data_IF_443901300640
#
_entry.id   IF_443901300640
#
_cell.length_a   1.000
_cell.length_b   1.000
_cell.length_c   1.000
_cell.angle_alpha   90.00
_cell.angle_beta   90.00
_cell.angle_gamma   90.00
#
_symmetry.space_group_name_H-M   'P 1'
#
loop_
_entity.id
_entity.type
_entity.pdbx_description
1 polymer ?
#
# COMPACT_ATOMS: atom_id res chain seq x y z
N UNK A 1 -44.59 13.82 7.03
CA UNK A 1 -43.98 12.96 5.56
C UNK A 1 -42.98 13.97 4.79
N UNK A 2 -43.75 14.95 4.50
CA UNK A 2 -42.76 16.18 3.24
C UNK A 2 -41.05 16.55 3.93
N UNK A 3 -41.30 16.98 5.41
CA UNK A 3 -40.11 16.67 5.78
C UNK A 3 -39.11 15.70 5.77
N UNK A 4 -39.52 14.35 6.02
CA UNK A 4 -38.80 13.06 6.21
C UNK A 4 -38.42 12.66 4.86
N UNK A 5 -39.34 12.94 3.75
CA UNK A 5 -38.67 13.18 2.35
C UNK A 5 -37.47 13.60 2.01
N UNK A 6 -37.83 14.94 1.92
CA UNK A 6 -36.38 16.16 1.78
C UNK A 6 -35.44 15.58 2.99
N UNK A 7 -35.48 15.39 3.94
CA UNK A 7 -34.27 14.48 4.48
C UNK A 7 -33.62 12.92 4.09
N UNK A 8 -34.46 11.99 3.57
CA UNK A 8 -34.03 10.62 2.60
C UNK A 8 -33.33 11.27 1.59
N UNK A 9 -33.56 12.45 0.84
CA UNK A 9 -33.12 12.59 -0.53
C UNK A 9 -31.91 13.56 -0.61
N UNK A 10 -31.87 14.53 0.50
CA UNK A 10 -30.63 14.74 0.63
C UNK A 10 -29.04 13.69 1.48
N UNK A 11 -29.78 12.63 2.19
CA UNK A 11 -29.15 11.62 2.43
C UNK A 11 -28.33 10.76 1.19
N UNK A 12 -29.13 10.45 0.31
CA UNK A 12 -29.47 10.01 -1.25
C UNK A 12 -28.16 10.67 -1.87
N UNK A 13 -28.10 11.88 -1.75
CA UNK A 13 -27.30 12.84 -2.54
C UNK A 13 -26.26 12.86 -2.12
N UNK A 14 -26.02 13.32 -0.64
CA UNK A 14 -24.69 12.88 -0.05
C UNK A 14 -23.61 11.78 -0.26
N UNK A 15 -24.53 10.50 -0.16
CA UNK A 15 -23.78 9.42 -0.21
C UNK A 15 -23.21 9.46 -2.08
N UNK A 16 -24.37 9.53 -2.42
CA UNK A 16 -23.84 9.35 -4.24
C UNK A 16 -22.76 10.67 -4.51
N UNK A 17 -22.90 12.06 -3.95
CA UNK A 17 -21.55 12.37 -4.31
C UNK A 17 -20.61 12.00 -3.58
N UNK A 18 -20.54 11.30 -2.33
CA UNK A 18 -19.26 10.79 -1.25
C UNK A 18 -18.64 9.73 -2.82
N UNK A 19 -19.95 8.85 -3.02
CA UNK A 19 -19.36 7.42 -4.10
C UNK A 19 -18.61 8.49 -5.20
N UNK A 20 -18.95 9.14 -5.93
CA UNK A 20 -18.75 9.79 -7.60
C UNK A 20 -17.29 10.18 -6.92
N UNK A 21 -17.17 10.89 -5.84
CA UNK A 21 -15.64 11.58 -5.35
C UNK A 21 -15.11 10.84 -5.56
N UNK A 22 -15.41 9.28 -4.56
CA UNK A 22 -14.73 7.89 -4.16
C UNK A 22 -13.97 7.66 -6.10
N UNK A 23 -14.75 7.27 -6.27
CA UNK A 23 -14.17 7.05 -7.75
C UNK A 23 -13.67 7.45 -8.59
N UNK A 24 -13.65 9.07 -8.69
CA UNK A 24 -12.83 9.78 -9.18
C UNK A 24 -11.31 9.77 -8.41
N UNK A 25 -11.09 10.04 -7.27
CA UNK A 25 -10.28 9.38 -6.43
C UNK A 25 -9.34 8.50 -6.93
N UNK A 26 -9.98 7.48 -6.63
CA UNK A 26 -9.37 5.96 -7.18
C UNK A 26 -8.89 5.78 -8.84
N UNK A 27 -10.28 6.51 -9.65
CA UNK A 27 -10.16 6.52 -10.71
C UNK A 27 -8.91 7.91 -11.32
N UNK A 28 -8.31 8.65 -10.79
CA UNK A 28 -7.48 9.43 -10.72
C UNK A 28 -6.15 9.07 -11.00
N UNK A 29 -6.00 7.99 -9.49
CA UNK A 29 -4.84 7.72 -9.66
C UNK A 29 -4.87 6.18 -10.66
N UNK A 30 -5.91 5.76 -10.99
CA UNK A 30 -5.71 4.80 -11.94
C UNK A 30 -5.11 5.23 -13.29
N UNK A 31 -5.74 6.16 -13.65
CA UNK A 31 -5.49 6.98 -14.81
C UNK A 31 -3.80 7.66 -15.37
N UNK A 32 -3.25 8.11 -14.09
CA UNK A 32 -2.52 8.36 -14.11
C UNK A 32 -1.34 7.31 -14.05
N UNK A 33 -1.62 5.96 -13.89
CA UNK A 33 -0.53 4.89 -13.73
C UNK A 33 -1.00 4.34 -14.99
N UNK A 34 -1.63 4.27 -15.59
CA UNK A 34 -2.23 3.84 -17.07
C UNK A 34 -1.93 4.46 -18.09
N UNK A 35 -1.69 6.31 -17.95
CA UNK A 35 -0.84 7.15 -19.05
C UNK A 35 0.67 6.66 -18.85
N UNK A 36 1.26 6.60 -17.77
CA UNK A 36 2.73 6.06 -17.59
C UNK A 36 3.06 4.23 -17.93
N UNK A 37 2.07 3.45 -18.35
CA UNK A 37 2.39 2.15 -18.57
C UNK A 37 2.26 1.15 -18.10
N UNK A 38 1.74 1.63 -16.71
CA UNK A 38 1.40 0.70 -15.82
C UNK A 38 -0.22 0.12 -16.09
N UNK A 39 -0.03 -1.50 -15.24
CA UNK A 39 -1.06 -2.36 -15.65
C UNK A 39 -1.66 -2.11 -14.14
N UNK A 40 -2.85 -1.80 -14.04
CA UNK A 40 -4.21 -1.76 -13.22
C UNK A 40 -4.10 -3.69 -12.19
N UNK A 41 -3.59 -3.55 -11.27
CA UNK A 41 -3.91 -5.14 -10.89
C UNK A 41 -5.21 -5.04 -9.58
N UNK A 42 -5.40 -3.98 -9.36
CA UNK A 42 -6.55 -4.34 -8.14
C UNK A 42 -7.38 -2.69 -8.09
N UNK A 43 -8.72 -2.65 -8.09
CA UNK A 43 -9.51 -1.13 -7.96
C UNK A 43 -10.69 -1.72 -7.37
N UNK A 44 -10.67 -0.98 -6.03
CA UNK A 44 -11.75 -0.92 -5.31
C UNK A 44 -12.21 0.27 -4.74
N UNK A 45 -13.25 0.88 -5.12
CA UNK A 45 -14.04 1.90 -4.40
C UNK A 45 -15.70 2.22 -3.66
N UNK A 46 -15.70 0.39 -2.90
CA UNK A 46 -16.59 0.71 -2.17
C UNK A 46 -16.38 0.55 -0.83
N UNK A 47 -16.59 1.83 -0.40
CA UNK A 47 -16.23 2.32 0.72
C UNK A 47 -16.66 2.25 2.22
N UNK A 48 -17.84 1.12 1.45
CA UNK A 48 -18.83 0.69 2.27
C UNK A 48 -18.61 -1.30 2.90
N UNK A 49 -17.93 -1.54 2.17
CA UNK A 49 -16.59 -2.49 2.31
C UNK A 49 -15.52 -2.79 2.35
N UNK A 50 -14.38 -2.01 2.07
CA UNK A 50 -12.85 -1.58 1.86
C UNK A 50 -12.83 -0.57 2.27
N UNK A 51 -11.85 -0.37 2.59
CA UNK A 51 -11.06 0.91 2.27
C UNK A 51 -10.71 0.97 0.71
N UNK A 52 -10.88 2.34 -0.07
CA UNK A 52 -11.00 2.02 -1.23
C UNK A 52 -9.68 2.18 -1.55
N UNK A 53 -9.16 1.51 -2.81
CA UNK A 53 -7.39 1.92 -3.08
C UNK A 53 -7.76 1.28 -5.04
N UNK A 54 -6.18 1.58 -5.22
CA UNK A 54 -5.84 1.00 -6.31
C UNK A 54 -4.24 0.22 -6.24
N UNK A 55 -4.20 -1.02 -6.76
CA UNK A 55 -2.95 -1.58 -6.64
C UNK A 55 -2.33 -1.57 -8.14
N UNK A 56 -1.34 -1.29 -9.17
CA UNK A 56 -1.10 -1.48 -10.29
C UNK A 56 0.71 -2.08 -10.19
N UNK A 57 0.73 -2.38 -11.18
CA UNK A 57 2.56 -3.00 -11.29
C UNK A 57 2.90 -2.58 -12.74
N UNK A 58 3.85 -1.92 -12.31
CA UNK A 58 5.05 -1.19 -13.76
C UNK A 58 6.01 -0.88 -13.37
N UNK A 59 6.67 -0.23 -14.00
CA UNK A 59 8.13 0.11 -13.89
C UNK A 59 7.97 1.75 -13.68
N UNK A 60 7.32 2.63 -12.92
CA UNK A 60 7.31 3.88 -12.71
C UNK A 60 8.71 4.53 -12.23
N UNK A 61 8.63 5.24 -12.79
CA UNK A 61 10.10 6.62 -11.66
C UNK A 61 9.54 6.74 -10.69
N UNK A 62 10.02 7.50 -9.53
CA UNK A 62 9.87 8.58 -8.80
C UNK A 62 8.82 9.51 -8.97
N UNK A 63 9.13 10.36 -9.89
CA UNK A 63 8.13 11.14 -10.16
C UNK A 63 7.10 11.22 -11.01
N UNK A 64 7.20 10.01 -11.69
CA UNK A 64 5.59 9.19 -11.71
C UNK A 64 5.03 8.72 -11.05
N UNK A 65 5.82 8.21 -9.78
CA UNK A 65 4.58 7.34 -8.59
C UNK A 65 4.18 8.77 -7.91
N UNK A 66 4.89 9.66 -7.80
CA UNK A 66 4.49 10.72 -7.04
C UNK A 66 2.98 11.48 -7.53
N UNK A 67 3.25 11.62 -9.13
CA UNK A 67 1.86 11.97 -9.70
C UNK A 67 0.89 11.10 -9.95
N UNK A 68 0.95 9.90 -10.06
CA UNK A 68 0.01 9.06 -9.40
C UNK A 68 -0.62 8.82 -8.14
N UNK A 69 0.91 9.39 -7.02
CA UNK A 69 0.05 9.58 -5.70
C UNK A 69 -0.71 11.15 -5.84
N UNK A 70 -0.28 11.71 -6.26
CA UNK A 70 -1.30 13.22 -6.26
C UNK A 70 -2.66 12.89 -7.54
N UNK A 71 -2.46 12.13 -8.73
CA UNK A 71 -3.29 12.70 -8.97
C UNK A 71 -4.63 11.88 -8.64
N UNK A 72 -5.02 11.00 -7.59
CA UNK A 72 -6.23 10.90 -6.69
C UNK A 72 -6.71 12.13 -5.90
N UNK A 73 -6.19 12.99 -5.12
CA UNK A 73 -6.67 14.14 -4.50
C UNK A 73 -7.09 15.18 -5.53
N UNK A 74 -6.39 15.34 -6.53
CA UNK A 74 -6.24 16.17 -7.83
C UNK A 74 -7.19 15.83 -9.02
N UNK A 75 -7.75 14.61 -9.19
CA UNK A 75 -8.66 14.29 -10.70
C UNK A 75 -10.11 15.19 -10.00
N UNK A 76 -10.55 14.53 -8.93
CA UNK A 76 -11.73 14.94 -8.84
C UNK A 76 -11.95 16.78 -8.57
N UNK A 77 -11.29 17.71 -7.93
CA UNK A 77 -10.70 18.69 -8.25
C UNK A 77 -10.76 19.39 -9.35
N UNK A 78 -10.07 18.87 -10.27
CA UNK A 78 -10.26 19.28 -11.98
C UNK A 78 -11.51 18.85 -12.26
N UNK A 79 -11.94 18.21 -12.25
CA UNK A 79 -13.81 17.46 -12.63
C UNK A 79 -14.41 18.58 -12.15
N UNK A 80 -14.09 19.18 -10.59
CA UNK A 80 -15.26 19.70 -9.90
C UNK A 80 -14.95 21.14 -10.55
N UNK A 81 -13.88 21.92 -11.06
CA UNK A 81 -13.70 23.27 -11.46
C UNK A 81 -14.51 23.06 -13.24
N UNK A 82 -14.26 22.23 -14.14
CA UNK A 82 -15.21 22.12 -14.96
C UNK A 82 -16.77 22.32 -14.60
N UNK A 83 -17.34 21.36 -13.45
CA UNK A 83 -18.61 21.31 -12.88
C UNK A 83 -19.10 22.78 -12.84
N UNK A 84 -18.41 23.70 -11.84
CA UNK A 84 -18.38 24.90 -10.93
C UNK A 84 -18.86 25.81 -12.58
N UNK A 85 -18.05 25.88 -13.27
CA UNK A 85 -18.05 26.60 -14.50
C UNK A 85 -19.52 26.87 -14.90
N UNK A 86 -20.22 25.46 -14.74
CA UNK A 86 -21.89 25.27 -15.50
C UNK A 86 -22.79 25.31 -14.32
N UNK A 87 -22.28 26.00 -12.88
CA UNK A 87 -23.12 25.97 -11.99
C UNK A 87 -24.13 27.31 -11.88
N UNK A 88 -23.69 28.58 -12.58
CA UNK A 88 -24.23 29.91 -12.51
C UNK A 88 -26.17 29.01 -14.03
N UNK A 89 -25.68 28.49 -14.49
CA UNK A 89 -27.01 27.98 -15.45
C UNK A 89 -27.48 26.86 -15.27
N UNK A 90 -27.24 26.53 -13.75
CA UNK A 90 -28.51 25.27 -13.03
C UNK A 90 -29.40 25.99 -12.83
N UNK A 91 -30.39 25.09 -13.71
CA UNK A 91 -31.84 25.72 -13.36
C UNK A 91 -32.62 24.79 -12.17
N UNK A 92 -31.93 23.17 -12.26
CA UNK A 92 -32.35 22.30 -11.29
C UNK A 92 -32.32 22.10 -10.33
N UNK A 93 -32.92 22.15 -9.22
CA UNK A 93 -32.33 22.58 -7.31
C UNK A 93 -31.71 21.18 -6.95
N UNK A 94 -32.20 19.72 -7.16
CA UNK A 94 -31.18 18.49 -6.96
C UNK A 94 -30.28 19.00 -8.01
N UNK A 95 -30.03 18.75 -8.96
CA UNK A 95 -28.53 19.12 -9.82
C UNK A 95 -27.43 20.61 -8.87
N UNK A 96 -28.62 21.28 -9.14
CA UNK A 96 -27.62 22.44 -7.76
C UNK A 96 -27.41 21.84 -6.61
N UNK A 97 -27.85 20.95 -5.85
CA UNK A 97 -27.63 20.48 -4.41
C UNK A 97 -26.66 19.26 -5.14
N UNK A 98 -26.56 18.57 -5.66
CA UNK A 98 -25.85 17.49 -5.69
C UNK A 98 -24.06 18.36 -6.64
N UNK A 99 -24.07 19.11 -7.31
CA UNK A 99 -23.20 19.78 -7.64
C UNK A 99 -22.62 21.13 -6.72
N UNK A 100 -23.05 21.28 -6.00
CA UNK A 100 -22.71 22.17 -4.77
C UNK A 100 -21.70 20.89 -3.94
N UNK A 101 -22.82 19.75 -3.34
CA UNK A 101 -22.27 18.64 -2.51
C UNK A 101 -20.62 18.43 -3.08
N UNK A 102 -20.82 17.95 -4.05
CA UNK A 102 -19.32 17.29 -4.53
C UNK A 102 -18.86 18.77 -4.89
N UNK A 103 -18.87 19.64 -5.23
CA UNK A 103 -17.64 20.26 -4.98
C UNK A 103 -16.93 21.15 -3.91
N UNK A 104 -18.19 20.88 -2.84
CA UNK A 104 -17.55 20.96 -1.02
C UNK A 104 -17.03 19.82 -0.80
N UNK A 105 -17.03 18.64 -1.26
CA UNK A 105 -16.91 17.33 -0.81
C UNK A 105 -15.45 17.70 -0.92
N UNK A 106 -15.43 17.74 -2.42
CA UNK A 106 -13.79 17.65 -3.17
C UNK A 106 -13.10 19.45 -2.74
N UNK A 107 -13.32 19.65 -2.06
CA UNK A 107 -12.76 21.03 -1.61
C UNK A 107 -12.09 20.90 -0.62
N UNK A 108 -13.07 19.97 0.68
CA UNK A 108 -12.87 19.79 1.80
C UNK A 108 -11.79 18.65 1.75
N UNK A 109 -11.64 17.93 0.90
CA UNK A 109 -10.37 16.94 0.86
C UNK A 109 -9.12 16.89 0.95
N UNK A 110 -9.11 18.57 0.60
CA UNK A 110 -8.03 19.25 0.55
C UNK A 110 -7.31 19.35 1.53
N UNK A 111 -7.82 19.10 2.60
CA UNK A 111 -7.58 19.88 4.22
C UNK A 111 -7.14 18.80 4.77
N UNK A 112 -7.48 16.82 4.47
CA UNK A 112 -6.37 16.16 5.03
C UNK A 112 -4.09 16.87 4.32
N UNK A 113 -4.61 16.80 3.06
CA UNK A 113 -3.23 17.10 2.33
C UNK A 113 -2.99 18.20 2.56
N UNK A 114 -3.10 19.26 3.34
CA UNK A 114 -2.39 20.17 3.89
C UNK A 114 -2.22 20.09 5.13
N UNK A 115 -2.91 19.31 6.17
CA UNK A 115 -2.27 19.34 7.39
C UNK A 115 -1.55 18.07 7.37
N UNK A 116 -1.63 16.91 7.25
CA UNK A 116 -0.63 15.67 6.91
C UNK A 116 0.75 15.73 6.56
N UNK A 117 1.29 16.41 5.62
CA UNK A 117 2.17 17.39 5.75
C UNK A 117 2.84 17.74 6.50
N UNK A 118 2.33 18.33 7.45
CA UNK A 118 3.00 19.69 8.68
C UNK A 118 3.04 18.31 9.71
N UNK A 119 1.90 17.83 10.16
CA UNK A 119 2.50 16.13 10.98
C UNK A 119 3.51 15.23 10.77
N UNK A 120 3.47 14.71 9.33
CA UNK A 120 4.43 14.18 8.73
C UNK A 120 6.18 14.71 9.16
N UNK A 121 6.26 16.45 8.85
CA UNK A 121 7.11 16.90 9.25
C UNK A 121 7.72 16.75 10.88
N UNK A 122 6.60 16.29 11.72
CA UNK A 122 6.47 16.11 13.39
C UNK A 122 6.98 14.95 13.95
N UNK A 123 7.30 13.72 12.58
CA UNK A 123 7.09 12.35 12.88
C UNK A 123 5.52 11.62 13.55
N UNK A 124 4.39 12.70 13.17
CA UNK A 124 3.07 12.14 14.08
C UNK A 124 2.13 11.39 13.54
N UNK A 125 2.60 11.10 12.20
CA UNK A 125 1.77 10.67 10.73
C UNK A 125 2.11 9.74 10.49
N UNK A 126 1.60 8.49 9.82
CA UNK A 126 1.80 6.96 9.76
C UNK A 126 2.17 7.41 7.63
N UNK A 127 2.42 6.52 6.97
CA UNK A 127 2.88 6.16 5.60
C UNK A 127 1.80 6.37 5.02
N UNK A 128 0.94 6.00 4.77
CA UNK A 128 -0.14 5.26 3.99
C UNK A 128 -1.18 6.55 3.72
N UNK A 129 -0.77 7.52 3.52
CA UNK A 129 -1.67 8.88 2.89
C UNK A 129 -1.21 9.60 1.70
N UNK A 130 -1.75 9.70 0.80
CA UNK A 130 -1.58 9.52 -1.11
C UNK A 130 -0.57 11.04 -0.91
N UNK A 131 -0.37 11.99 -0.17
CA UNK A 131 0.03 13.13 0.10
C UNK A 131 1.76 13.02 0.59
N UNK A 132 1.71 12.37 1.20
CA UNK A 132 2.90 11.76 2.42
C UNK A 132 3.87 10.95 0.91
N UNK A 133 2.95 9.84 0.28
CA UNK A 133 3.64 9.12 -0.66
C UNK A 133 4.20 9.93 -1.73
N UNK A 134 3.30 11.09 -2.23
CA UNK A 134 4.06 12.25 -2.95
C UNK A 134 5.40 12.74 -2.50
N UNK A 135 5.42 13.08 -0.88
CA UNK A 135 6.33 13.49 -0.22
C UNK A 135 7.49 12.44 -0.80
N UNK A 136 7.46 11.25 -0.47
CA UNK A 136 8.25 10.01 -0.34
C UNK A 136 9.11 10.19 -2.13
N UNK A 137 8.24 9.70 -2.34
CA UNK A 137 8.52 9.55 -3.90
C UNK A 137 9.35 10.59 -4.61
N UNK A 138 8.73 12.03 -4.70
CA UNK A 138 9.36 13.25 -4.86
C UNK A 138 10.78 13.76 -4.09
N UNK A 139 11.08 13.08 -2.67
CA UNK A 139 11.43 14.05 -2.04
C UNK A 139 11.51 15.42 -1.84
N UNK A 140 10.02 15.56 -1.97
CA UNK A 140 9.22 16.98 -1.50
C UNK A 140 9.05 17.67 -0.37
N UNK A 141 9.78 19.04 -0.45
CA UNK A 141 9.84 19.39 0.98
C UNK A 141 7.97 19.64 1.85
N UNK A 142 7.59 19.29 2.25
CA UNK A 142 6.42 19.01 3.32
C UNK A 142 5.65 20.14 3.49
N UNK A 143 6.18 21.61 3.74
CA UNK A 143 6.14 22.94 4.02
C UNK A 143 5.36 23.27 2.44
N UNK A 144 6.62 22.87 1.07
CA UNK A 144 5.85 23.65 -0.03
C UNK A 144 4.73 22.61 -0.20
N UNK A 145 4.76 21.43 0.05
CA UNK A 145 3.74 20.64 -1.05
C UNK A 145 2.66 21.15 0.13
N UNK A 146 2.65 21.45 1.68
CA UNK A 146 1.47 22.07 2.52
C UNK A 146 0.87 23.49 1.90
N UNK A 147 1.39 24.44 1.34
CA UNK A 147 1.53 26.06 1.09
C UNK A 147 1.38 25.12 -0.65
N UNK A 148 1.10 24.42 -1.24
CA UNK A 148 0.67 24.28 -2.44
C UNK A 148 -0.72 23.61 -2.41
N UNK A 149 -1.30 22.94 -1.54
CA UNK A 149 -2.58 22.23 -1.39
C UNK A 149 -3.11 23.77 -0.84
N UNK A 150 -2.74 24.43 0.39
CA UNK A 150 -3.68 25.62 0.71
C UNK A 150 -3.37 26.58 0.05
N UNK A 151 -3.21 26.56 -1.42
CA UNK A 151 -2.89 27.88 -2.38
C UNK A 151 -4.21 27.14 -3.40
N UNK A 152 -4.11 25.37 -3.70
CA UNK A 152 -5.11 25.32 -4.42
C UNK A 152 -6.67 25.08 -3.49
N UNK A 153 -6.28 25.18 -2.54
CA UNK A 153 -7.93 24.86 -1.23
C UNK A 153 -8.07 26.46 -1.84
N UNK A 154 -7.43 27.84 -1.61
CA UNK A 154 -7.90 28.93 -1.31
C UNK A 154 -8.40 29.71 -2.92
N UNK A 155 -7.31 28.93 -4.27
CA UNK A 155 -8.16 29.47 -5.44
C UNK A 155 -9.24 28.52 -5.68
N UNK A 156 -9.38 27.05 -5.29
CA UNK A 156 -10.70 26.37 -5.65
C UNK A 156 -11.87 27.41 -4.19
N UNK A 157 -11.88 27.81 -3.47
CA UNK A 157 -13.11 28.37 -2.82
C UNK A 157 -13.41 30.37 -3.96
N UNK A 158 -11.80 30.81 -4.36
CA UNK A 158 -12.33 32.07 -4.96
C UNK A 158 -13.49 31.67 -6.25
N UNK A 159 -12.85 30.35 -6.72
CA UNK A 159 -13.46 29.75 -7.84
C UNK A 159 -14.81 29.54 -8.02
N UNK A 160 -15.22 28.92 -6.96
CA UNK A 160 -16.62 28.56 -6.29
C UNK A 160 -17.55 29.93 -6.00
N UNK A 161 -16.88 30.45 -5.54
CA UNK A 161 -17.46 31.85 -4.88
C UNK A 161 -17.83 33.38 -6.44
N UNK A 162 -16.53 33.32 -6.45
CA UNK A 162 -16.29 34.14 -8.33
C UNK A 162 -17.58 33.45 -9.25
N UNK A 163 -17.15 32.29 -9.98
CA UNK A 163 -17.03 31.73 -11.03
C UNK A 163 -18.68 30.83 -11.20
N UNK A 164 -18.79 30.16 -9.72
CA UNK A 164 -19.59 29.31 -9.62
C UNK A 164 -21.26 30.57 -8.76
N UNK A 165 -20.84 32.14 -8.60
CA UNK A 165 -21.48 32.70 -7.94
C UNK A 165 -22.65 32.31 -7.45
N UNK A 166 -21.99 31.31 -6.51
CA UNK A 166 -22.96 30.46 -5.28
C UNK A 166 -23.92 31.62 -4.27
N UNK A 167 -23.14 32.53 -3.74
CA UNK A 167 -24.09 34.07 -3.09
C UNK A 167 -25.08 34.33 -3.66
N UNK A 168 -24.88 34.67 -4.93
CA UNK A 168 -26.53 34.40 -6.19
C UNK A 168 -27.14 33.50 -5.72
N UNK A 169 -27.09 32.20 -5.74
CA UNK A 169 -27.60 31.12 -6.30
C UNK A 169 -28.39 30.86 -4.91
N UNK A 170 -27.56 31.07 -3.56
CA UNK A 170 -28.67 30.69 -2.07
C UNK A 170 -29.53 32.39 -2.13
N UNK A 171 -28.89 33.20 -2.71
CA UNK A 171 -29.95 34.00 -2.47
C UNK A 171 -31.44 34.29 -3.49
N UNK A 172 -31.09 33.47 -4.87
CA UNK A 172 -32.50 32.92 -5.27
C UNK A 172 -33.10 31.52 -4.60
N UNK A 173 -32.26 30.90 -4.39
CA UNK A 173 -33.34 29.23 -3.87
C UNK A 173 -33.59 29.66 -2.53
N UNK A 174 -33.32 31.12 -1.51
CA UNK A 174 -34.11 31.40 -0.35
C UNK A 174 -35.41 31.94 -0.82
N UNK A 175 -35.89 32.27 -2.25
CA UNK A 175 -37.22 32.91 -2.98
C UNK A 175 -37.43 31.94 -3.49
N UNK A 176 -37.55 30.68 -3.76
CA UNK A 176 -38.43 29.85 -4.10
C UNK A 176 -39.03 28.86 -3.34
N UNK A 177 -39.93 28.89 -2.94
CA UNK A 177 -40.85 28.14 -2.10
C UNK A 177 -40.62 26.73 -2.23
N UNK A 178 -40.94 26.28 -0.94
CA UNK A 178 -41.18 25.00 -0.98
C UNK A 178 -41.97 24.48 -1.78
N UNK A 179 -43.04 24.87 -2.54
CA UNK A 179 -43.94 24.78 -3.15
C UNK A 179 -43.48 23.89 -5.04
N UNK A 180 -42.30 24.50 -5.24
CA UNK A 180 -41.85 23.50 -6.43
C UNK A 180 -41.26 22.46 -6.17
N UNK A 181 -40.88 21.81 -5.22
CA UNK A 181 -40.52 20.10 -4.96
C UNK A 181 -41.59 19.31 -4.93
N UNK A 182 -42.80 19.30 -5.22
CA UNK A 182 -43.84 18.08 -5.25
C UNK A 182 -43.43 17.57 -6.83
N UNK A 183 -43.12 18.34 -7.69
CA UNK A 183 -42.99 17.67 -9.19
C UNK A 183 -41.65 17.60 -9.38
N UNK A 184 -40.29 16.65 -7.87
CA UNK A 184 -38.91 16.34 -8.45
C UNK A 184 -39.01 15.51 -9.57
N UNK A 185 -37.52 15.96 -10.02
CA UNK A 185 -37.12 14.91 -11.47
C UNK A 185 -37.67 13.27 -10.55
N UNK A 186 -38.73 13.05 -11.43
CA UNK A 186 -38.40 11.14 -10.90
C UNK A 186 -37.38 10.36 -11.72
N UNK A 187 -36.61 10.77 -12.78
CA UNK A 187 -35.88 10.28 -13.56
C UNK A 187 -34.45 10.30 -12.90
N UNK A 188 -34.28 11.74 -11.90
CA UNK A 188 -32.97 11.63 -11.07
C UNK A 188 -32.86 10.59 -10.03
N UNK A 189 -34.11 10.65 -9.88
CA UNK A 189 -34.42 10.17 -8.08
C UNK A 189 -34.21 8.22 -8.13
N UNK A 190 -34.83 8.00 -9.55
CA UNK A 190 -34.58 6.55 -10.09
C UNK A 190 -33.12 6.30 -10.14
N UNK A 191 -32.34 7.68 -11.23
CA UNK A 191 -31.09 7.20 -11.49
C UNK A 191 -30.12 6.84 -10.16
N UNK A 192 -30.28 7.61 -9.30
CA UNK A 192 -29.67 7.82 -7.53
C UNK A 192 -30.22 6.88 -6.74
N UNK A 193 -31.43 6.40 -7.10
CA UNK A 193 -31.54 4.70 -6.73
C UNK A 193 -31.41 3.75 -7.27
N UNK A 194 -30.85 3.96 -8.51
CA UNK A 194 -29.92 2.93 -9.02
C UNK A 194 -28.88 2.53 -8.98
N UNK A 195 -27.71 4.05 -8.97
CA UNK A 195 -26.40 3.94 -8.45
C UNK A 195 -26.08 3.68 -6.87
N UNK A 196 -27.71 3.72 -5.85
CA UNK A 196 -27.58 3.37 -4.67
C UNK A 196 -27.84 1.48 -4.56
N UNK A 197 -28.47 1.20 -5.36
CA UNK A 197 -28.40 -0.08 -5.71
C UNK A 197 -27.51 -0.96 -6.34
N UNK A 198 -26.72 -0.02 -7.60
CA UNK A 198 -25.53 -0.73 -8.10
C UNK A 198 -24.26 -1.15 -6.68
N UNK A 199 -24.57 0.29 -5.48
CA UNK A 199 -23.41 0.04 -4.35
C UNK A 199 -23.69 -1.00 -3.45
N UNK A 200 -25.12 -1.34 -3.58
CA UNK A 200 -25.25 -2.50 -2.76
C UNK A 200 -25.41 -4.05 -2.92
N UNK A 201 -25.22 -3.47 -4.59
CA UNK A 201 -25.31 -4.97 -4.86
C UNK A 201 -23.55 -5.44 -5.53
N UNK A 202 -22.68 -4.15 -5.42
CA UNK A 202 -21.51 -4.63 -6.45
C UNK A 202 -21.53 -4.82 -7.40
N UNK A 203 -22.51 -4.41 -8.46
CA UNK A 203 -22.83 -4.52 -9.68
C UNK A 203 -21.66 -3.71 -11.19
N UNK A 204 -21.05 -2.21 -10.68
CA UNK A 204 -20.40 -1.60 -11.90
C UNK A 204 -19.03 -1.93 -12.01
N UNK A 205 -18.68 -3.05 -11.52
CA UNK A 205 -17.58 -4.02 -11.89
C UNK A 205 -17.37 -5.27 -12.17
N UNK A 206 -17.91 -6.11 -12.93
CA UNK A 206 -17.19 -7.48 -13.16
C UNK A 206 -15.20 -7.28 -13.24
N UNK A 207 -14.71 -6.50 -11.99
CA UNK A 207 -13.62 -7.20 -11.79
C UNK A 207 -13.46 -8.17 -11.38
N UNK A 208 -12.76 -9.10 -11.43
CA UNK A 208 -12.96 -10.80 -11.23
C UNK A 208 -13.11 -10.33 -9.24
N UNK A 209 -14.32 -10.41 -8.91
CA UNK A 209 -14.13 -10.64 -7.20
C UNK A 209 -13.54 -12.37 -7.14
N UNK A 210 -12.50 -12.30 -7.08
CA UNK A 210 -11.50 -12.76 -5.87
C UNK A 210 -12.08 -11.59 -5.14
N UNK A 211 -13.11 -12.16 -4.44
CA UNK A 211 -13.26 -11.60 -2.82
C UNK A 211 -11.91 -11.77 -2.37
N UNK A 212 -11.33 -10.92 -2.08
CA UNK A 212 -10.05 -11.13 -1.29
C UNK A 212 -10.43 -11.86 0.53
N UNK A 213 -11.68 -12.31 0.10
CA UNK A 213 -11.94 -13.20 1.44
C UNK A 213 -12.13 -14.74 1.17
N UNK A 214 -12.42 -15.12 0.20
CA UNK A 214 -12.84 -16.22 -0.33
C UNK A 214 -11.25 -17.10 -0.85
N UNK A 215 -10.71 -17.63 0.19
CA UNK A 215 -9.12 -18.12 0.49
C UNK A 215 -8.93 -18.38 1.68
N UNK A 216 -9.24 -17.47 2.84
CA UNK A 216 -8.55 -17.18 4.21
C UNK A 216 -9.83 -18.24 4.61
N UNK A 217 -9.23 -19.51 4.91
CA UNK A 217 -10.45 -20.23 5.18
C UNK A 217 -10.53 -20.22 7.13
N UNK A 218 -9.41 -19.29 7.69
CA UNK A 218 -9.52 -19.85 9.15
C UNK A 218 -9.11 -18.46 9.48
N UNK A 219 -9.65 -17.89 10.34
CA UNK A 219 -9.98 -16.43 11.24
C UNK A 219 -9.69 -17.12 12.74
N UNK A 220 -9.05 -16.39 13.25
CA UNK A 220 -9.05 -16.36 15.10
C UNK A 220 -8.86 -15.03 15.30
N UNK A 221 -9.63 -14.74 16.23
CA UNK A 221 -9.63 -13.78 17.30
C UNK A 221 -9.42 -13.49 18.28
N UNK A 222 -8.65 -13.01 18.92
CA UNK A 222 -8.51 -12.82 19.92
C UNK A 222 -8.00 -11.28 20.53
N UNK A 223 -8.67 -11.76 22.26
CA UNK A 223 -8.16 -9.78 22.80
C UNK A 223 -7.68 -10.23 23.84
N UNK A 224 -6.59 -9.01 24.59
CA UNK A 224 -5.85 -9.51 25.46
C UNK A 224 -6.66 -9.33 26.83
N UNK A 225 -6.91 -10.92 27.51
CA UNK A 225 -7.60 -10.50 29.05
C UNK A 225 -6.90 -10.05 30.06
N UNK A 226 -5.01 -10.27 30.15
CA UNK A 226 -4.25 -9.64 31.19
C UNK A 226 -3.02 -8.81 30.45
N UNK A 227 -2.99 -7.85 31.55
CA UNK A 227 -1.79 -7.25 31.04
C UNK A 227 0.07 -7.70 31.46
N UNK A 228 0.74 -8.50 30.38
CA UNK A 228 2.01 -8.47 30.30
C UNK A 228 2.62 -9.02 29.32
N UNK A 229 3.87 -9.05 28.94
CA UNK A 229 4.61 -9.46 27.82
C UNK A 229 4.78 -10.83 27.36
N UNK A 230 3.79 -11.65 27.76
CA UNK A 230 3.44 -12.87 27.26
C UNK A 230 3.32 -13.48 26.43
N UNK A 231 3.80 -14.17 25.07
CA UNK A 231 3.47 -14.69 23.98
C UNK A 231 1.98 -15.63 23.94
N UNK A 232 1.23 -15.46 23.32
CA UNK A 232 -0.04 -16.50 23.59
C UNK A 232 -0.06 -16.66 21.99
N UNK A 233 -0.93 -18.23 22.02
CA UNK A 233 -0.73 -18.98 20.67
C UNK A 233 -1.19 -18.45 19.90
N UNK A 234 -1.52 -17.62 18.77
CA UNK A 234 -3.05 -17.20 17.85
C UNK A 234 -3.37 -18.64 17.03
N UNK A 235 -2.61 -19.47 16.67
CA UNK A 235 -2.79 -20.46 15.78
C UNK A 235 -1.70 -21.48 15.70
N UNK A 236 -1.74 -22.90 15.83
CA UNK A 236 -1.00 -24.02 15.03
C UNK A 236 -1.07 -24.79 14.25
N UNK A 237 -0.29 -24.89 13.16
CA UNK A 237 -0.75 -25.79 12.45
C UNK A 237 0.42 -26.63 12.00
N UNK A 238 0.22 -28.24 11.07
CA UNK A 238 1.30 -28.87 10.52
C UNK A 238 0.70 -28.72 9.06
N UNK A 239 2.46 -28.93 8.27
CA UNK A 239 2.23 -29.18 6.61
C UNK A 239 2.93 -30.34 6.69
N UNK A 240 1.91 -31.47 5.54
CA UNK A 240 2.67 -32.43 4.98
C UNK A 240 3.22 -32.28 4.51
N UNK A 241 3.46 -30.85 3.62
CA UNK A 241 4.41 -30.92 2.01
C UNK A 241 4.88 -29.11 2.41
N UNK A 242 5.28 -28.66 1.57
CA UNK A 242 6.13 -27.56 1.35
C UNK A 242 4.88 -26.87 0.93
N UNK A 243 4.11 -25.21 1.89
CA UNK A 243 3.50 -24.15 0.86
C UNK A 243 3.92 -23.05 1.00
N UNK A 244 2.77 -21.96 0.24
CA UNK A 244 3.42 -20.60 0.55
C UNK A 244 1.79 -20.14 1.38
N UNK A 245 2.08 -19.64 2.55
CA UNK A 245 1.66 -19.18 3.39
C UNK A 245 1.30 -17.59 3.35
N UNK A 246 0.22 -17.40 3.20
CA UNK A 246 -0.44 -16.05 2.98
C UNK A 246 -1.11 -15.58 3.98
N UNK A 247 -1.18 -14.07 5.10
CA UNK A 247 -1.64 -13.80 6.25
C UNK A 247 -1.91 -12.37 6.19
N UNK A 248 -3.23 -12.37 6.91
CA UNK A 248 -3.65 -10.81 7.04
C UNK A 248 -3.92 -10.98 8.06
N UNK A 249 -3.83 -9.80 9.04
CA UNK A 249 -4.38 -9.32 10.31
C UNK A 249 -4.60 -7.79 10.44
N UNK A 250 -5.35 -8.22 11.22
CA UNK A 250 -7.10 -6.81 11.49
C UNK A 250 -6.26 -6.26 12.80
N UNK A 251 -5.99 -5.07 13.46
CA UNK A 251 -5.48 -5.17 14.66
C UNK A 251 -5.91 -3.76 15.14
N UNK A 252 -6.43 -3.38 16.69
CA UNK A 252 -6.81 -1.91 17.23
C UNK A 252 -5.85 -1.71 17.96
N UNK A 253 -4.76 -2.53 18.37
CA UNK A 253 -3.35 -2.55 19.53
C UNK A 253 -2.96 -1.42 19.18
N UNK A 254 -3.02 -0.32 19.91
CA UNK A 254 -1.90 0.96 20.34
C UNK A 254 -1.11 1.15 21.46
N UNK A 255 -0.77 0.02 21.60
CA UNK A 255 0.46 -0.78 22.99
C UNK A 255 1.33 -1.20 21.68
N UNK A 256 2.73 -1.76 22.58
CA UNK A 256 3.61 -2.24 22.19
C UNK A 256 2.89 -4.15 21.94
N UNK A 257 3.16 -4.13 21.02
CA UNK A 257 2.89 -5.82 20.34
C UNK A 257 4.14 -6.72 20.00
N UNK A 258 4.41 -7.62 19.69
CA UNK A 258 4.49 -8.58 18.91
C UNK A 258 4.00 -9.68 18.07
N UNK A 259 4.25 -9.47 17.07
CA UNK A 259 3.67 -10.94 16.11
C UNK A 259 4.59 -11.71 15.61
N UNK A 260 4.72 -13.17 15.73
CA UNK A 260 5.88 -13.99 15.85
C UNK A 260 4.72 -15.10 14.37
N UNK A 261 6.01 -15.64 13.69
CA UNK A 261 5.30 -16.65 13.25
C UNK A 261 6.91 -17.65 13.58
N UNK A 262 6.64 -19.05 14.24
CA UNK A 262 7.96 -19.84 14.34
C UNK A 262 7.63 -21.50 13.97
N UNK A 263 8.80 -21.64 13.75
CA UNK A 263 8.98 -23.04 13.19
C UNK A 263 9.12 -24.21 14.83
N UNK A 264 7.95 -24.61 15.26
CA UNK A 264 8.03 -25.35 16.35
C UNK A 264 8.84 -26.95 16.55
N UNK A 265 9.00 -26.86 15.30
CA UNK A 265 9.97 -27.93 15.18
C UNK A 265 11.48 -27.91 15.23
N UNK A 266 11.67 -26.51 15.29
CA UNK A 266 12.81 -26.40 15.86
C UNK A 266 13.72 -25.72 14.39
N UNK A 267 13.35 -26.24 13.38
CA UNK A 267 14.54 -26.36 11.81
C UNK A 267 13.85 -24.49 11.79
N UNK A 268 15.11 -24.30 10.90
CA UNK A 268 15.53 -23.01 11.01
C UNK A 268 14.31 -22.44 9.08
N UNK A 269 13.45 -21.26 9.46
CA UNK A 269 13.13 -21.21 7.59
C UNK A 269 14.24 -20.55 6.67
N UNK A 270 13.17 -21.16 5.82
CA UNK A 270 14.50 -21.54 4.37
C UNK A 270 15.52 -20.26 3.99
N UNK A 271 14.55 -18.97 4.27
CA UNK A 271 15.05 -17.71 3.94
C UNK A 271 15.89 -17.14 5.16
N UNK A 272 15.37 -17.73 6.35
CA UNK A 272 16.26 -16.53 7.52
C UNK A 272 17.09 -17.71 8.50
N UNK A 273 18.19 -17.76 8.77
CA UNK A 273 18.81 -19.22 9.65
C UNK A 273 18.23 -19.07 10.58
N UNK A 274 16.98 -19.17 10.96
CA UNK A 274 16.55 -18.91 12.27
C UNK A 274 14.88 -19.50 12.52
N UNK A 275 14.45 -20.56 13.48
CA UNK A 275 13.42 -20.65 13.68
C UNK A 275 12.16 -19.91 14.12
N UNK A 276 12.16 -19.03 13.79
CA UNK A 276 11.55 -17.67 13.76
C UNK A 276 11.51 -16.44 13.21
N UNK A 277 10.35 -16.02 12.52
CA UNK A 277 9.83 -14.43 12.10
C UNK A 277 9.37 -13.48 12.46
N UNK A 278 9.97 -12.39 13.22
CA UNK A 278 9.35 -11.14 13.62
C UNK A 278 8.79 -10.74 12.81
N UNK A 279 7.45 -10.77 12.38
CA UNK A 279 6.46 -10.13 11.67
C UNK A 279 6.19 -8.34 12.24
N UNK A 280 5.74 -8.47 13.31
CA UNK A 280 5.79 -7.18 13.67
C UNK A 280 6.69 -6.81 15.60
N UNK A 281 7.38 -5.39 15.56
CA UNK A 281 7.64 -6.03 16.99
C UNK A 281 7.86 -4.61 17.17
N UNK A 282 7.41 -4.17 18.10
CA UNK A 282 7.43 -2.31 18.88
C UNK A 282 5.86 -1.84 19.40
N UNK A 283 5.86 -0.60 19.16
CA UNK A 283 4.31 0.18 19.34
C UNK A 283 3.15 -0.26 18.57
N UNK A 284 2.56 0.79 18.55
CA UNK A 284 0.90 0.37 17.85
C UNK A 284 1.23 -0.28 16.75
N UNK A 285 0.44 -0.86 16.21
CA UNK A 285 0.53 -2.17 14.95
C UNK A 285 -0.57 -1.82 13.93
N UNK A 286 -0.35 -1.36 13.06
CA UNK A 286 -1.37 -1.77 11.94
C UNK A 286 -1.75 -2.54 11.19
N UNK A 287 -3.16 -2.83 10.97
CA UNK A 287 -3.30 -3.84 9.77
C UNK A 287 -2.35 -4.10 8.83
N UNK A 288 -2.04 -5.16 8.38
CA UNK A 288 -1.39 -6.35 7.78
C UNK A 288 -1.44 -7.46 6.88
N UNK A 289 -1.27 -6.84 5.51
CA UNK A 289 -1.31 -8.61 4.55
C UNK A 289 0.48 -8.74 4.66
N UNK A 290 1.05 -10.21 4.35
CA UNK A 290 2.03 -10.39 4.07
C UNK A 290 1.49 -11.83 3.06
N UNK A 291 2.01 -12.03 1.92
CA UNK A 291 1.67 -12.87 0.76
C UNK A 291 2.83 -13.85 0.79
N UNK A 292 3.31 -14.76 1.04
CA UNK A 292 4.33 -15.75 0.12
C UNK A 292 5.78 -16.24 1.20
N UNK A 293 5.28 -16.14 2.13
CA UNK A 293 6.06 -17.00 3.16
C UNK A 293 6.42 -18.61 2.92
N UNK A 294 7.38 -18.88 2.18
CA UNK A 294 7.62 -20.12 1.87
C UNK A 294 7.87 -21.22 2.82
N UNK A 295 7.08 -22.22 3.08
CA UNK A 295 7.14 -23.24 4.35
C UNK A 295 7.06 -24.65 4.09
N UNK A 296 8.52 -25.14 4.65
CA UNK A 296 8.42 -26.89 4.47
C UNK A 296 7.65 -27.91 5.24
N UNK A 297 7.48 -28.97 4.79
CA UNK A 297 6.60 -29.74 5.79
C UNK A 297 7.06 -29.76 7.35
N UNK A 298 6.09 -29.19 8.17
CA UNK A 298 6.85 -29.05 9.10
C UNK A 298 5.65 -28.72 10.31
N UNK A 299 5.71 -28.55 11.63
CA UNK A 299 4.92 -27.63 12.45
C UNK A 299 5.17 -26.25 13.13
N UNK A 300 4.02 -25.63 12.94
CA UNK A 300 4.39 -24.05 12.72
C UNK A 300 3.50 -23.24 14.11
N UNK A 301 3.21 -22.36 14.40
CA UNK A 301 3.05 -21.68 15.01
C UNK A 301 2.98 -19.71 14.92
N UNK A 302 1.62 -19.63 14.53
CA UNK A 302 2.02 -17.98 14.45
C UNK A 302 1.59 -17.62 16.54
N UNK A 303 2.68 -17.04 17.04
CA UNK A 303 2.22 -15.85 18.45
C UNK A 303 2.36 -14.44 18.11
N UNK A 304 1.25 -14.07 19.17
CA UNK A 304 1.07 -12.59 19.30
C UNK A 304 1.52 -12.34 21.01
N UNK A 305 2.02 -11.34 21.13
CA UNK A 305 2.00 -10.82 22.20
C UNK A 305 1.87 -9.20 22.70
N UNK A 306 1.15 -8.74 23.22
CA UNK A 306 0.38 -7.14 24.08
C UNK A 306 0.51 -6.76 25.07
N UNK A 307 1.23 -5.97 25.45
CA UNK A 307 1.16 -5.19 27.04
C UNK A 307 -0.23 -4.89 27.40
N UNK A 308 -1.58 -4.72 26.75
CA UNK A 308 -2.07 -4.19 26.99
C UNK A 308 -3.48 -4.64 27.30
N UNK A 309 -4.09 -5.43 28.25
CA UNK A 309 -5.76 -5.39 28.52
C UNK A 309 -6.62 -4.99 27.38
N UNK A 310 -7.41 -5.88 26.32
CA UNK A 310 -8.41 -5.13 25.56
C UNK A 310 -7.92 -5.11 24.36
N UNK A 311 -6.19 -5.21 24.39
CA UNK A 311 -6.17 -5.10 22.52
C UNK A 311 -6.38 -6.55 21.71
N UNK A 312 -6.92 -6.17 20.44
CA UNK A 312 -7.42 -7.14 19.56
C UNK A 312 -6.66 -7.14 18.45
N UNK A 313 -6.60 -8.85 18.26
CA UNK A 313 -5.94 -9.00 16.95
C UNK A 313 -7.24 -10.16 16.20
N UNK A 314 -7.04 -9.85 14.93
CA UNK A 314 -7.85 -10.81 13.96
C UNK A 314 -6.70 -11.43 12.91
N UNK A 315 -6.13 -12.70 13.28
CA UNK A 315 -5.79 -13.08 12.01
C UNK A 315 -6.49 -14.14 11.35
N UNK A 316 -6.13 -14.28 10.17
CA UNK A 316 -6.63 -14.64 9.11
C UNK A 316 -5.57 -15.43 7.99
N UNK A 317 -5.27 -16.28 7.65
CA UNK A 317 -4.31 -17.51 7.14
C UNK A 317 -5.22 -18.22 5.91
N UNK A 318 -4.12 -18.52 4.60
CA UNK A 318 -4.48 -19.35 4.09
C UNK A 318 -3.25 -20.35 3.57
N UNK A 319 -2.96 -21.04 2.94
CA UNK A 319 -1.81 -22.26 2.09
C UNK A 319 -1.90 -22.15 0.92
N UNK A 320 -1.56 -21.73 -0.14
CA UNK A 320 -1.06 -21.60 -1.87
C UNK A 320 -0.39 -22.85 -2.34
N UNK A 321 -0.58 -23.35 -3.23
CA UNK A 321 0.02 -24.42 -3.95
C UNK A 321 1.53 -23.31 -4.46
N UNK A 322 2.89 -24.06 -4.01
CA UNK A 322 3.55 -23.42 -5.12
C UNK A 322 4.01 -23.46 -6.46
N UNK A 323 4.11 -22.47 -7.06
CA UNK A 323 3.99 -22.21 -8.55
C UNK A 323 5.70 -22.77 -8.85
N UNK A 324 5.99 -23.10 -10.25
CA UNK A 324 7.16 -23.52 -10.38
C UNK A 324 8.41 -22.45 -9.85
N UNK A 325 7.90 -21.10 -10.29
CA UNK A 325 8.62 -19.79 -9.69
C UNK A 325 9.12 -20.15 -8.81
N UNK A 326 8.20 -20.26 -7.50
CA UNK A 326 8.62 -20.17 -6.01
C UNK A 326 9.20 -21.75 -5.51
N UNK A 327 8.95 -22.72 -6.52
CA UNK A 327 9.88 -23.98 -6.82
C UNK A 327 11.81 -23.71 -6.82
N UNK A 328 11.30 -23.16 -7.77
CA UNK A 328 13.10 -22.71 -8.43
C UNK A 328 13.67 -21.97 -6.91
N UNK A 329 12.89 -20.75 -6.65
CA UNK A 329 13.47 -20.02 -5.48
C UNK A 329 13.57 -20.68 -4.39
N UNK A 330 13.31 -21.82 -4.34
CA UNK A 330 13.06 -22.54 -2.80
C UNK A 330 14.37 -23.78 -2.60
N UNK A 331 14.36 -23.96 -4.04
CA UNK A 331 15.74 -24.84 -4.20
C UNK A 331 16.98 -24.34 -4.14
N UNK A 332 16.94 -23.16 -4.85
CA UNK A 332 18.16 -22.28 -4.29
C UNK A 332 18.40 -22.27 -2.98
N UNK A 333 17.31 -21.52 -1.92
CA UNK A 333 17.87 -21.72 -0.56
C UNK A 333 18.38 -22.81 -0.11
N UNK A 334 17.82 -24.20 -0.66
CA UNK A 334 17.57 -25.20 -0.07
C UNK A 334 19.37 -25.39 -0.26
N UNK A 335 19.50 -25.33 -1.54
CA UNK A 335 21.14 -25.32 -2.01
C UNK A 335 22.01 -24.33 -1.39
N UNK A 336 21.65 -23.11 -1.03
CA UNK A 336 22.16 -22.21 0.02
C UNK A 336 22.86 -22.75 1.45
N UNK A 337 21.38 -23.80 2.06
CA UNK A 337 21.93 -24.16 3.16
C UNK A 337 22.16 -25.38 3.39
N UNK A 338 21.96 -26.17 2.21
CA UNK A 338 22.76 -27.41 2.27
C UNK A 338 24.61 -27.19 1.59
N UNK A 339 24.77 -25.99 1.38
CA UNK A 339 25.99 -26.14 0.69
C UNK A 339 26.70 -26.23 -0.57
N UNK A 340 25.35 -26.39 -1.63
CA UNK A 340 25.46 -26.88 -2.71
C UNK A 340 25.20 -25.92 -3.80
N UNK A 341 24.65 -24.66 -3.40
CA UNK A 341 24.75 -23.41 -4.06
C UNK A 341 26.29 -23.48 -4.75
N UNK A 342 26.30 -22.79 -6.41
CA UNK A 342 27.47 -22.56 -7.33
C UNK A 342 27.25 -21.66 -8.34
N UNK A 343 28.05 -21.31 -8.63
CA UNK A 343 28.00 -20.04 -9.56
C UNK A 343 27.01 -20.02 -10.65
N UNK A 344 27.20 -21.75 -11.53
CA UNK A 344 26.34 -22.32 -12.07
C UNK A 344 24.41 -22.12 -11.41
N UNK A 345 23.94 -22.22 -10.61
CA UNK A 345 22.86 -22.58 -9.88
C UNK A 345 21.65 -21.43 -9.87
N UNK A 346 22.24 -20.20 -10.11
CA UNK A 346 20.74 -19.76 -10.91
C UNK A 346 20.91 -18.92 -12.18
N UNK A 347 20.36 -19.44 -12.62
CA UNK A 347 19.82 -19.41 -14.68
C UNK A 347 18.55 -18.68 -14.36
N UNK A 348 18.36 -17.65 -14.66
CA UNK A 348 17.66 -16.46 -15.08
C UNK A 348 17.81 -15.46 -16.40
N UNK A 349 17.15 -15.30 -17.28
CA UNK A 349 17.42 -14.55 -18.45
C UNK A 349 17.57 -13.63 -18.40
N UNK A 350 18.63 -12.94 -18.21
CA UNK A 350 19.03 -11.41 -17.99
C UNK A 350 19.98 -11.00 -16.88
N UNK A 351 20.02 -12.20 -16.08
CA UNK A 351 21.09 -12.06 -14.72
C UNK A 351 22.56 -12.76 -15.57
N UNK A 352 23.46 -11.92 -15.17
CA UNK A 352 24.74 -12.10 -15.18
C UNK A 352 25.76 -12.03 -13.64
N UNK A 353 26.56 -13.32 -13.42
CA UNK A 353 27.26 -13.10 -12.51
C UNK A 353 28.15 -12.21 -12.33
N UNK A 354 28.43 -11.50 -11.39
CA UNK A 354 29.58 -10.38 -11.59
C UNK A 354 30.15 -10.08 -10.68
N UNK A 355 30.23 -11.11 -9.46
CA UNK A 355 31.17 -11.40 -8.30
C UNK A 355 30.60 -12.66 -7.64
N UNK A 356 31.68 -13.51 -7.14
CA UNK A 356 32.17 -14.19 -6.67
C UNK A 356 33.09 -14.70 -5.82
N UNK A 357 32.96 -15.03 -4.37
CA UNK A 357 34.46 -15.38 -3.57
C UNK A 357 33.73 -15.48 -2.14
N UNK A 358 34.91 -15.98 -1.26
CA UNK A 358 34.79 -16.42 -0.09
C UNK A 358 34.74 -15.14 0.59
N UNK A 359 34.23 -14.86 1.63
CA UNK A 359 34.63 -13.57 2.29
C UNK A 359 34.79 -14.00 4.03
N UNK A 360 35.60 -13.38 4.26
CA UNK A 360 36.15 -13.58 6.00
C UNK A 360 35.52 -12.05 6.62
N UNK A 361 35.38 -12.64 7.91
CA UNK A 361 34.67 -11.20 8.56
C UNK A 361 35.70 -10.36 9.08
N UNK A 362 36.40 -9.40 8.66
CA UNK A 362 37.01 -8.66 8.74
C UNK A 362 36.75 -7.03 8.65
N UNK A 363 35.67 -6.88 7.99
CA UNK A 363 34.75 -5.45 8.04
C UNK A 363 34.27 -5.66 6.90
N UNK A 364 34.49 -4.06 6.29
CA UNK A 364 33.66 -4.22 5.30
C UNK A 364 34.42 -3.68 3.88
N UNK A 365 34.06 -4.92 2.63
CA UNK A 365 34.55 -5.00 1.75
C UNK A 365 33.69 -4.58 0.71
N UNK A 366 34.12 -4.08 -0.45
CA UNK A 366 34.04 -3.49 -1.56
C UNK A 366 34.08 -4.98 -2.62
N UNK A 367 32.15 -5.53 -3.07
CA UNK A 367 32.56 -6.59 -4.02
C UNK A 367 32.46 -5.88 -5.42
N UNK A 368 32.00 -4.96 -5.74
CA UNK A 368 31.49 -4.70 -7.48
C UNK A 368 31.56 -3.67 -7.25
N UNK A 369 32.33 -2.91 -8.33
CA UNK A 369 31.75 -1.44 -8.86
C UNK A 369 30.50 -1.28 -10.18
N UNK A 370 29.86 -0.70 -9.67
CA UNK A 370 29.03 0.02 -11.04
C UNK A 370 29.52 1.03 -11.81
N UNK A 371 29.72 0.59 -12.87
CA UNK A 371 30.51 1.71 -13.89
C UNK A 371 29.88 2.39 -14.55
N UNK A 372 28.60 2.33 -14.95
CA UNK A 372 27.56 2.72 -15.64
C UNK A 372 26.11 2.70 -15.53
N UNK A 373 25.03 2.78 -14.71
CA UNK A 373 24.06 2.86 -14.34
C UNK A 373 22.64 3.11 -15.37
N UNK A 374 21.81 2.27 -15.32
CA UNK A 374 19.85 2.42 -15.98
C UNK A 374 19.20 3.25 -15.79
N UNK A 375 19.84 3.80 -14.57
CA UNK A 375 18.80 4.56 -13.23
C UNK A 375 18.56 3.57 -12.40
N UNK A 376 18.30 2.06 -12.97
CA UNK A 376 17.86 1.37 -11.97
C UNK A 376 18.55 0.01 -12.06
N UNK A 377 18.73 -0.89 -10.65
CA UNK A 377 19.20 -1.57 -10.75
C UNK A 377 17.83 -3.14 -10.36
N UNK A 378 18.58 -4.48 -11.25
CA UNK A 378 17.84 -5.68 -10.45
C UNK A 378 19.32 -6.34 -9.82
N UNK A 379 19.54 -6.93 -8.70
CA UNK A 379 19.94 -7.42 -7.71
C UNK A 379 19.76 -8.91 -7.19
N UNK A 380 20.44 -9.98 -7.81
CA UNK A 380 19.91 -10.84 -7.16
C UNK A 380 21.47 -11.55 -6.21
N UNK A 381 21.41 -12.00 -5.12
CA UNK A 381 22.40 -12.17 -4.51
C UNK A 381 22.35 -13.02 -3.33
N UNK A 382 22.99 -13.93 -3.18
CA UNK A 382 23.06 -14.88 -2.36
C UNK A 382 24.33 -14.96 -1.42
N UNK A 383 24.22 -16.00 0.09
CA UNK A 383 25.45 -15.90 0.76
C UNK A 383 25.22 -17.26 1.56
N UNK A 384 26.61 -18.43 1.40
CA UNK A 384 26.37 -19.58 1.71
C UNK A 384 27.70 -19.65 2.79
N UNK A 385 27.27 -20.10 3.70
CA UNK A 385 28.25 -19.94 5.11
C UNK A 385 27.38 -20.20 6.67
N UNK A 386 28.70 -19.62 7.32
CA UNK A 386 28.48 -19.36 9.07
C UNK A 386 28.74 -17.48 9.04
N UNK A 387 27.82 -16.49 9.77
CA UNK A 387 28.13 -15.84 9.99
C UNK A 387 27.48 -14.80 11.51
N UNK A 388 27.79 -13.91 12.13
CA UNK A 388 26.70 -13.59 13.40
C UNK A 388 26.17 -12.34 12.71
N UNK A 389 26.81 -11.36 11.86
CA UNK A 389 25.69 -10.48 11.15
C UNK A 389 26.11 -10.49 9.49
N UNK A 390 25.70 -10.68 8.83
CA UNK A 390 26.00 -9.82 7.28
C UNK A 390 25.22 -8.80 6.85
N UNK A 391 25.52 -7.66 6.34
CA UNK A 391 24.96 -6.54 5.39
C UNK A 391 25.65 -6.81 4.28
N UNK A 392 24.40 -6.47 3.09
CA UNK A 392 24.89 -6.46 1.82
C UNK A 392 24.58 -5.30 1.25
N UNK A 393 24.94 -4.16 0.93
CA UNK A 393 24.00 -2.69 0.79
C UNK A 393 24.97 -2.03 -1.02
N UNK A 394 24.45 -1.48 -1.73
CA UNK A 394 24.29 -0.77 -2.77
C UNK A 394 24.49 0.52 -2.17
N UNK A 395 25.87 1.36 -2.70
CA UNK A 395 25.86 2.71 -2.39
C UNK A 395 26.41 3.91 -3.25
N UNK A 396 25.99 4.86 -3.56
CA UNK A 396 26.41 5.98 -4.59
C UNK A 396 25.71 7.37 -3.94
N UNK A 397 25.77 7.90 -4.87
CA UNK A 397 25.20 9.20 -4.89
C UNK A 397 24.00 9.86 -4.01
N UNK A 398 23.05 9.04 -3.92
CA UNK A 398 21.33 8.64 -3.33
C UNK A 398 21.88 8.20 -1.90
N UNK A 399 22.87 7.36 -1.69
CA UNK A 399 23.19 7.24 -0.26
C UNK A 399 23.09 5.42 0.33
N UNK A 400 22.94 4.79 1.28
CA UNK A 400 23.39 3.29 1.39
C UNK A 400 21.72 2.62 1.39
N UNK A 401 21.92 1.62 0.30
CA UNK A 401 20.58 0.79 0.17
C UNK A 401 20.68 -0.51 0.20
N UNK A 402 20.13 -1.42 1.31
CA UNK A 402 20.25 -3.16 1.62
C UNK A 402 20.05 -3.65 0.62
N UNK A 403 20.46 -4.89 0.83
CA UNK A 403 20.41 -5.91 -0.52
C UNK A 403 19.85 -7.30 0.40
N UNK A 404 20.91 -7.63 1.29
CA UNK A 404 20.56 -8.48 1.96
C UNK A 404 20.69 -8.00 3.62
N UNK A 405 20.19 -8.40 4.81
CA UNK A 405 20.40 -8.39 5.89
C UNK A 405 20.30 -9.45 6.57
N UNK A 406 21.46 -10.13 7.54
CA UNK A 406 21.04 -10.90 8.47
C UNK A 406 20.38 -12.09 7.61
N UNK A 407 20.39 -12.72 6.47
CA UNK A 407 19.68 -13.86 5.55
C UNK A 407 20.39 -13.86 4.48
N UNK A 408 20.29 -15.49 3.58
CA UNK A 408 20.92 -16.34 2.84
C UNK A 408 20.89 -15.33 1.06
N UNK A 409 19.50 -14.67 0.83
CA UNK A 409 19.67 -14.20 -0.05
C UNK A 409 18.42 -13.57 -0.53
N UNK A 410 18.60 -12.94 -1.66
CA UNK A 410 17.64 -12.22 -2.39
C UNK A 410 17.37 -12.68 -3.77
N UNK A 411 16.29 -12.17 -4.46
CA UNK A 411 16.19 -12.20 -6.03
C UNK A 411 15.65 -11.28 -6.30
N UNK A 412 16.07 -10.53 -7.47
CA UNK A 412 15.75 -9.54 -8.22
C UNK A 412 15.25 -8.59 -7.21
N UNK A 413 16.11 -8.32 -6.93
CA UNK A 413 16.23 -7.23 -5.56
C UNK A 413 16.35 -5.54 -6.30
N UNK A 414 15.21 -5.03 -6.43
CA UNK A 414 15.52 -3.83 -7.52
C UNK A 414 16.25 -2.39 -6.44
N UNK A 415 17.18 -1.84 -7.03
CA UNK A 415 17.93 -1.13 -6.40
C UNK A 415 17.96 0.00 -7.60
N UNK A 416 17.64 1.36 -6.88
CA UNK A 416 17.76 2.88 -7.65
C UNK A 416 18.94 3.18 -7.40
N UNK A 417 19.24 3.98 -8.78
CA UNK A 417 20.60 4.34 -8.77
C UNK A 417 21.11 6.02 -9.16
N UNK A 418 21.59 6.81 -8.85
CA UNK A 418 22.20 7.69 -8.84
C UNK A 418 22.90 8.30 -10.07
N UNK A 419 23.32 9.32 -10.24
CA UNK A 419 24.04 9.97 -11.80
C UNK A 419 25.50 9.38 -11.72
N UNK A 420 26.38 8.90 -10.65
CA UNK A 420 27.34 8.33 -9.95
C UNK A 420 27.96 6.79 -10.52
N UNK A 421 28.92 6.90 -9.88
CA UNK A 421 29.34 5.68 -9.83
C UNK A 421 28.81 4.85 -8.48
N UNK A 422 28.25 4.04 -8.40
CA UNK A 422 28.00 2.96 -7.68
C UNK A 422 28.88 2.06 -7.00
N UNK A 423 28.40 1.31 -6.33
CA UNK A 423 29.37 0.17 -5.72
C UNK A 423 28.69 -0.55 -4.81
N UNK A 424 28.78 -1.70 -4.27
CA UNK A 424 28.16 -3.17 -3.77
C UNK A 424 29.17 -3.43 -3.02
N UNK A 425 28.64 -3.30 -1.67
CA UNK A 425 29.75 -3.63 -0.16
C UNK A 425 29.05 -4.53 0.57
N UNK A 426 29.84 -5.35 1.31
CA UNK A 426 29.65 -6.86 2.40
C UNK A 426 30.41 -5.95 3.31
N UNK A 427 29.52 -6.07 4.16
CA UNK A 427 29.89 -6.27 6.20
C UNK A 427 29.67 -7.78 6.31
N UNK A 428 31.00 -8.47 7.04
CA UNK A 428 30.64 -9.36 7.78
C UNK A 428 31.08 -9.40 8.93
N UNK A 429 30.45 -9.67 10.03
CA UNK A 429 30.96 -10.05 11.46
C UNK A 429 30.97 -11.42 11.76
N UNK A 430 32.21 -12.22 12.34
CA UNK A 430 32.21 -13.49 12.78
C UNK A 430 31.81 -13.99 12.15
N UNK A 431 32.37 -15.10 11.42
CA UNK A 431 32.69 -16.33 10.39
C UNK A 431 33.05 -15.86 9.19
N UNK A 432 32.29 -16.80 8.07
CA UNK A 432 33.06 -16.87 6.65
C UNK A 432 31.84 -17.10 5.80
N UNK A 433 31.81 -16.32 4.67
CA UNK A 433 30.57 -16.53 3.66
C UNK A 433 30.90 -16.34 2.27
N UNK A 434 30.80 -17.30 1.39
CA UNK A 434 30.39 -17.56 0.09
C UNK A 434 29.62 -16.50 -0.69
N UNK A 435 30.05 -15.41 -1.36
CA UNK A 435 28.85 -14.25 -1.81
C UNK A 435 28.61 -14.73 -3.23
N UNK A 436 27.35 -14.45 -4.22
CA UNK A 436 27.14 -15.01 -5.26
C UNK A 436 26.35 -13.80 -5.76
N UNK A 437 26.72 -13.24 -6.48
CA UNK A 437 26.09 -11.77 -6.94
C UNK A 437 25.97 -11.15 -8.37
N UNK A 438 24.13 -11.54 -8.70
CA UNK A 438 24.29 -11.05 -10.26
C UNK A 438 23.32 -9.97 -10.23
N UNK A 439 23.12 -9.36 -11.23
CA UNK A 439 23.16 -7.99 -12.04
C UNK A 439 22.11 -8.45 -13.19
N UNK A 440 21.04 -7.83 -13.20
CA UNK A 440 20.54 -8.10 -14.63
C UNK A 440 21.12 -7.01 -15.63
N UNK A 441 21.20 -7.22 -16.41
CA UNK A 441 21.63 -6.50 -18.21
C UNK A 441 20.75 -5.52 -18.72
#
# INVERSE_FOLDING_TARGET
MRKVYLGIVSIIVIITTGFIYTLLHEGGHALAALVFGAKISAFEVNFFRVSPHISYVGELSNIQKGIVSLAGPLFPLLISFVIISFLPKLKRPLLLVAVLSFSFSTLTSLLPNIIFPLLYMGGKVGYNEDVIHFIQHVDGNPLMVCLGFFTLFCIGLLYLFKVGKVVTIFKAQRKLSLENWANFNKPLVLILGIVLIMLATGILFPGDTHDAFTGYNYGVEYEADEEGEGFISLVAFGLSEAKKLNMRYETDTLSTACLELINTDGEPFLFINQDRITIHSGGAMNNGIFSGFYLDAGAYEIRFSSFKKGDKIKLSYNFSELDPVDNTYADYFRMLNSGTFTQDTYEEESYELVYYGEEVGTGITKLYEVAEAPGYLEISAFAQGQWDNLSLWYEDDLGKQSILVDHGGTVGRGIEVGSGKGSINLELQGGKAEIFLYLKK
#
